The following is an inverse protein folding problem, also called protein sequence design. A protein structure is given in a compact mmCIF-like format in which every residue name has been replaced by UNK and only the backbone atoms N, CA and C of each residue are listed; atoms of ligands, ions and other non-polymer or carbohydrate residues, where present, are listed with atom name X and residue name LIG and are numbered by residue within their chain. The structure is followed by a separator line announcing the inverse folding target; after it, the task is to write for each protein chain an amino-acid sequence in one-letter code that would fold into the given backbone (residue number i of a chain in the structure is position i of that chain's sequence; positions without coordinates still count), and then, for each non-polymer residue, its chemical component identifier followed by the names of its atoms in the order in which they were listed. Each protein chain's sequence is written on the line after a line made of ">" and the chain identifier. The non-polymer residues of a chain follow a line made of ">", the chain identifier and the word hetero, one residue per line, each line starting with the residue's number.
data_IF_660107459259
#
_entry.id   IF_660107459259
#
_cell.length_a   1.000
_cell.length_b   1.000
_cell.length_c   1.000
_cell.angle_alpha   90.00
_cell.angle_beta   90.00
_cell.angle_gamma   90.00
#
_symmetry.space_group_name_H-M   'P 1'
#
loop_
_entity.id
_entity.type
_entity.pdbx_description
1 polymer ?
#
# COMPACT_ATOMS: atom_id res chain seq x y z
N UNK A 1 -24.72 -12.32 6.54
CA UNK A 1 -23.87 -11.45 6.11
C UNK A 1 -23.97 -10.66 4.89
N UNK A 2 -22.88 -8.92 4.99
CA UNK A 2 -23.55 -8.04 4.28
C UNK A 2 -21.93 -8.78 3.16
N UNK A 3 -22.38 -8.78 1.51
CA UNK A 3 -21.23 -9.08 0.29
C UNK A 3 -20.74 -8.20 0.11
N UNK A 4 -19.22 -8.12 0.02
CA UNK A 4 -18.54 -7.14 -0.39
C UNK A 4 -19.03 -6.71 -2.13
N UNK A 5 -19.51 -4.76 -2.51
CA UNK A 5 -19.69 -4.56 -3.44
C UNK A 5 -18.48 -5.09 -4.28
N UNK A 6 -19.10 -5.57 -5.91
CA UNK A 6 -18.57 -6.19 -6.99
C UNK A 6 -17.86 -5.08 -7.69
N UNK A 7 -18.15 -3.71 -7.17
CA UNK A 7 -17.42 -2.90 -7.98
C UNK A 7 -15.86 -2.25 -7.27
N UNK A 8 -16.16 -2.65 -5.73
CA UNK A 8 -14.64 -2.95 -4.94
C UNK A 8 -13.81 -3.50 -5.23
N UNK A 9 -14.27 -5.12 -5.57
CA UNK A 9 -13.47 -6.07 -5.61
C UNK A 9 -13.09 -5.78 -7.13
N UNK A 10 -13.46 -5.25 -8.03
CA UNK A 10 -13.01 -4.69 -9.24
C UNK A 10 -11.83 -3.69 -9.43
N UNK A 11 -11.68 -2.83 -8.24
CA UNK A 11 -11.04 -2.07 -8.85
C UNK A 11 -9.70 -2.40 -7.81
N UNK A 12 -10.18 -3.13 -6.67
CA UNK A 12 -9.04 -3.96 -6.43
C UNK A 12 -8.21 -4.99 -7.36
N UNK A 13 -8.90 -5.98 -7.97
CA UNK A 13 -7.89 -6.63 -8.95
C UNK A 13 -7.55 -5.96 -10.05
N UNK A 14 -8.01 -4.76 -10.30
CA UNK A 14 -7.06 -3.78 -11.15
C UNK A 14 -5.98 -2.92 -10.69
N UNK A 15 -5.45 -3.42 -9.56
CA UNK A 15 -3.70 -3.09 -8.83
C UNK A 15 -3.27 -3.71 -9.49
N UNK A 16 -1.81 -3.80 -9.76
CA UNK A 16 -0.80 -4.23 -10.55
C UNK A 16 0.12 -4.22 -9.35
N UNK A 17 0.14 -5.90 -8.43
CA UNK A 17 1.46 -5.77 -7.51
C UNK A 17 2.21 -6.27 -8.02
N UNK A 18 1.53 -7.17 -9.40
CA UNK A 18 3.38 -7.80 -10.18
C UNK A 18 3.70 -7.03 -11.39
N UNK A 19 5.01 -6.70 -11.42
CA UNK A 19 5.18 -5.69 -12.51
C UNK A 19 6.57 -5.07 -12.76
N UNK A 20 7.10 -3.82 -13.14
CA UNK A 20 7.80 -3.20 -13.18
C UNK A 20 7.93 -1.53 -13.59
N UNK A 21 8.64 -1.26 -13.07
CA UNK A 21 8.60 0.27 -13.41
C UNK A 21 9.43 1.29 -12.75
N UNK A 22 8.80 2.34 -12.53
CA UNK A 22 9.31 3.40 -12.28
C UNK A 22 9.07 4.22 -10.43
N UNK A 23 9.85 4.05 -9.69
CA UNK A 23 9.00 4.62 -8.38
C UNK A 23 9.37 5.71 -7.85
N UNK A 24 8.98 6.16 -6.66
CA UNK A 24 9.39 7.16 -5.53
C UNK A 24 9.24 7.19 -4.35
N UNK A 25 10.21 7.12 -3.66
CA UNK A 25 9.89 7.21 -1.89
C UNK A 25 10.37 8.42 -1.31
N UNK A 26 9.65 9.06 -0.48
CA UNK A 26 9.68 10.08 0.02
C UNK A 26 9.62 10.05 1.66
N UNK A 27 10.16 10.12 2.41
CA UNK A 27 10.27 10.40 3.86
C UNK A 27 11.31 10.78 4.25
N UNK A 28 10.20 11.94 5.63
CA UNK A 28 11.01 13.05 6.34
C UNK A 28 11.17 13.93 4.88
N UNK A 29 12.69 14.70 5.46
CA UNK A 29 13.20 15.01 4.08
C UNK A 29 13.73 14.72 2.97
N UNK A 30 13.65 13.35 2.68
CA UNK A 30 14.34 12.61 2.01
C UNK A 30 13.44 11.97 0.84
N UNK A 31 13.93 12.60 -0.51
CA UNK A 31 12.91 11.82 -2.03
C UNK A 31 13.88 11.42 -2.87
N UNK A 32 13.31 10.53 -3.11
CA UNK A 32 14.32 9.10 -3.49
C UNK A 32 13.75 8.13 -4.70
N UNK A 33 14.07 8.52 -6.17
CA UNK A 33 13.66 8.14 -7.79
C UNK A 33 14.38 6.68 -7.66
N UNK A 34 13.37 5.29 -8.16
CA UNK A 34 14.25 4.25 -8.64
C UNK A 34 13.31 3.30 -9.33
N UNK A 35 14.17 2.74 -10.07
CA UNK A 35 13.52 1.63 -11.24
C UNK A 35 13.17 0.40 -10.03
N UNK A 36 12.03 -0.36 -10.20
CA UNK A 36 11.66 -1.76 -9.38
C UNK A 36 11.78 -2.72 -10.22
N UNK A 37 11.14 -3.46 -10.03
CA UNK A 37 10.34 -4.78 -10.20
C UNK A 37 9.50 -5.58 -8.86
N UNK A 38 8.09 -5.79 -9.01
CA UNK A 38 7.76 -6.19 -7.63
C UNK A 38 6.95 -7.68 -8.45
N UNK A 39 6.75 -8.69 -7.31
CA UNK A 39 6.19 -9.95 -7.59
C UNK A 39 5.77 -10.08 -6.29
N UNK A 40 3.86 -10.58 -6.67
CA UNK A 40 3.43 -11.20 -5.54
C UNK A 40 3.45 -12.62 -5.85
N UNK A 41 3.90 -13.73 -4.52
CA UNK A 41 3.90 -15.09 -4.10
C UNK A 41 3.06 -15.72 -3.97
N UNK A 42 1.70 -15.89 -4.48
CA UNK A 42 0.40 -16.62 -3.35
C UNK A 42 0.54 -17.62 -2.69
N UNK A 43 1.42 -18.20 -2.89
CA UNK A 43 1.87 -19.86 -2.21
C UNK A 43 2.40 -19.66 -1.04
N UNK A 44 3.32 -18.48 -0.90
CA UNK A 44 3.83 -17.78 0.35
C UNK A 44 3.23 -16.93 0.87
N UNK A 45 2.45 -16.32 0.45
CA UNK A 45 1.76 -15.05 0.96
C UNK A 45 2.85 -14.41 1.48
N UNK A 46 3.31 -13.74 0.16
CA UNK A 46 4.83 -12.69 0.19
C UNK A 46 4.48 -11.75 -0.89
N UNK A 47 4.38 -10.63 -1.12
CA UNK A 47 4.74 -9.67 -1.98
C UNK A 47 6.25 -9.05 -1.53
N UNK A 48 7.16 -8.90 -2.79
CA UNK A 48 8.25 -8.68 -2.94
C UNK A 48 8.20 -7.02 -3.87
N UNK A 49 9.29 -6.02 -3.32
CA UNK A 49 9.42 -5.01 -4.59
C UNK A 49 10.91 -5.61 -4.37
N UNK A 50 11.59 -5.23 -5.51
CA UNK A 50 13.09 -5.65 -5.74
C UNK A 50 13.48 -3.83 -6.06
N UNK A 51 14.52 -3.13 -5.86
CA UNK A 51 14.42 -1.32 -6.71
C UNK A 51 15.83 -1.42 -5.95
N UNK A 52 16.45 -0.22 -7.08
CA UNK A 52 17.77 0.21 -7.55
C UNK A 52 17.74 1.64 -6.30
N UNK A 53 18.53 1.57 -5.52
CA UNK A 53 19.04 3.13 -5.22
C UNK A 53 20.25 3.42 -5.45
N UNK A 54 20.41 4.52 -6.00
CA UNK A 54 21.55 5.10 -6.64
C UNK A 54 23.07 5.03 -5.75
N UNK A 55 22.92 5.62 -4.73
CA UNK A 55 24.02 5.58 -3.68
C UNK A 55 24.18 4.35 -2.45
N UNK A 56 23.09 3.03 -2.35
CA UNK A 56 23.39 2.16 -1.57
C UNK A 56 22.80 0.75 -2.51
N UNK A 57 22.64 0.76 -3.37
CA UNK A 57 22.57 -0.26 -4.64
C UNK A 57 21.16 -0.97 -4.11
N UNK A 58 20.92 -2.21 -4.94
CA UNK A 58 19.95 -2.68 -4.68
C UNK A 58 19.48 -3.28 -3.28
N UNK A 59 18.08 -3.18 -3.60
CA UNK A 59 17.37 -3.06 -1.64
C UNK A 59 16.26 -3.77 -2.44
N UNK A 60 15.30 -4.49 -1.53
CA UNK A 60 14.62 -5.64 -1.53
C UNK A 60 13.51 -5.29 -0.20
N UNK A 61 11.99 -4.63 -0.60
CA UNK A 61 11.29 -5.01 0.50
C UNK A 61 10.59 -6.07 0.56
N UNK A 62 10.25 -7.17 1.21
CA UNK A 62 9.24 -7.96 1.59
C UNK A 62 8.22 -7.90 2.27
N UNK A 63 7.21 -8.38 2.00
CA UNK A 63 6.12 -8.39 3.10
C UNK A 63 5.20 -9.59 2.63
N UNK A 64 5.18 -10.20 3.76
CA UNK A 64 4.36 -11.48 4.06
C UNK A 64 2.72 -10.69 4.47
N UNK A 65 1.91 -10.80 3.76
CA UNK A 65 1.09 -10.24 3.76
C UNK A 65 -0.36 -11.52 4.33
N UNK A 66 0.65 -12.71 4.27
CA UNK A 66 -0.61 -13.66 5.52
C UNK A 66 -0.11 -13.40 6.83
N UNK A 67 0.53 -12.88 7.25
CA UNK A 67 0.59 -12.30 8.90
C UNK A 67 0.28 -10.85 8.98
N UNK A 68 -0.61 -10.43 7.98
CA UNK A 68 -1.09 -8.73 8.06
C UNK A 68 -2.37 -8.69 9.29
N UNK A 69 -3.04 -9.71 9.80
CA UNK A 69 -3.41 -9.59 10.96
C UNK A 69 -3.00 -10.16 12.27
N UNK A 70 -1.62 -10.70 12.22
CA UNK A 70 -0.80 -11.67 13.35
C UNK A 70 -0.21 -10.32 14.32
N UNK A 71 0.26 -9.29 13.88
CA UNK A 71 1.25 -8.79 14.20
C UNK A 71 2.05 -7.67 13.37
N UNK A 72 3.05 -6.61 14.00
CA UNK A 72 3.79 -6.03 13.24
C UNK A 72 4.16 -6.47 12.38
N UNK A 73 4.86 -5.90 10.95
CA UNK A 73 4.62 -6.67 9.22
C UNK A 73 5.81 -6.64 9.57
N UNK A 74 6.54 -7.66 9.30
CA UNK A 74 8.68 -8.42 9.30
C UNK A 74 8.80 -7.53 8.01
N UNK A 75 9.48 -6.59 7.86
CA UNK A 75 10.33 -6.64 6.54
C UNK A 75 11.62 -5.70 6.89
N UNK A 76 13.00 -6.52 6.37
CA UNK A 76 14.07 -6.38 6.64
C UNK A 76 14.42 -5.08 5.95
N UNK A 77 13.74 -4.35 5.11
CA UNK A 77 14.01 -2.88 4.61
C UNK A 77 13.47 -1.86 5.81
N UNK A 78 12.23 -2.00 6.41
CA UNK A 78 11.61 -1.62 7.49
C UNK A 78 12.77 -1.54 8.71
N UNK A 79 13.28 -2.36 9.13
CA UNK A 79 14.31 -2.77 10.01
C UNK A 79 15.55 -1.83 9.71
N UNK A 80 16.34 -1.66 8.60
CA UNK A 80 16.87 -1.21 8.71
C UNK A 80 16.95 0.41 8.37
N UNK A 81 15.48 0.81 8.10
CA UNK A 81 15.21 2.17 8.43
C UNK A 81 14.88 2.65 9.49
N UNK A 82 14.96 2.05 10.37
CA UNK A 82 14.62 2.02 11.50
C UNK A 82 15.57 1.94 12.91
N UNK A 83 16.85 1.13 12.04
CA UNK A 83 18.11 0.81 12.29
C UNK A 83 18.88 2.57 12.55
N UNK A 84 18.91 2.44 11.03
CA UNK A 84 19.83 3.83 10.36
C UNK A 84 19.91 4.90 10.88
N UNK A 85 18.40 5.70 11.02
CA UNK A 85 18.01 6.95 11.24
C UNK A 85 17.35 7.09 12.71
N UNK A 86 17.69 7.94 13.52
CA UNK A 86 17.46 8.58 14.97
C UNK A 86 16.21 9.12 14.90
N UNK A 87 15.17 7.51 14.67
CA UNK A 87 13.52 8.24 14.50
C UNK A 87 12.91 8.21 15.36
N UNK A 88 11.93 9.41 15.56
CA UNK A 88 11.41 9.45 16.72
C UNK A 88 10.23 8.28 16.65
N UNK A 89 10.12 7.90 17.96
CA UNK A 89 8.35 6.98 18.20
C UNK A 89 7.61 7.11 17.50
N UNK A 90 7.24 8.23 17.10
CA UNK A 90 6.29 8.24 16.17
C UNK A 90 6.20 8.30 15.02
N UNK A 91 7.54 8.69 14.62
CA UNK A 91 7.77 8.35 12.88
C UNK A 91 7.99 6.60 12.91
N UNK A 92 8.26 6.08 13.89
CA UNK A 92 8.63 4.87 13.96
C UNK A 92 6.98 4.20 13.55
N UNK A 93 6.16 4.30 14.60
CA UNK A 93 4.56 4.14 14.31
C UNK A 93 4.19 4.40 13.17
N UNK A 94 4.26 5.72 12.38
CA UNK A 94 3.56 5.90 11.10
C UNK A 94 3.99 5.03 9.97
N UNK A 95 5.05 4.36 10.42
CA UNK A 95 6.22 3.66 9.39
C UNK A 95 6.02 2.43 9.22
N UNK A 96 5.44 1.60 10.41
CA UNK A 96 4.75 0.34 11.02
C UNK A 96 3.06 0.74 9.96
N UNK A 97 2.51 1.62 10.44
CA UNK A 97 1.26 1.69 9.92
C UNK A 97 1.07 1.78 8.61
N UNK A 98 1.97 1.97 8.08
CA UNK A 98 2.36 2.28 6.38
C UNK A 98 2.22 0.80 5.78
N UNK A 99 3.43 -0.15 6.31
CA UNK A 99 3.93 -1.10 5.87
C UNK A 99 2.21 -2.38 6.13
N UNK A 100 2.05 -2.13 6.91
CA UNK A 100 1.10 -2.64 7.72
C UNK A 100 -0.08 -2.56 6.55
N UNK A 101 -1.04 -1.67 6.73
CA UNK A 101 -1.99 -0.83 5.72
C UNK A 101 -1.59 -1.21 4.24
N UNK A 102 -0.36 -1.22 3.75
CA UNK A 102 -0.12 -1.46 2.54
C UNK A 102 -0.27 -3.36 2.66
N UNK A 103 -0.07 -4.10 3.14
CA UNK A 103 -0.05 -5.45 3.07
C UNK A 103 -1.55 -5.91 3.12
N UNK A 104 -2.60 -4.82 4.38
CA UNK A 104 -3.78 -5.23 3.64
C UNK A 104 -4.25 -5.26 2.63
N UNK A 105 -3.87 -4.00 1.82
CA UNK A 105 -4.40 -4.18 0.51
C UNK A 105 -3.82 -5.30 -0.66
N UNK A 106 -2.23 -5.72 -0.26
CA UNK A 106 -2.11 -6.65 -0.94
C UNK A 106 -2.79 -7.96 -0.93
N UNK A 107 -3.18 -8.33 0.68
CA UNK A 107 -4.35 -9.11 1.07
C UNK A 107 -5.43 -8.88 0.35
N UNK A 108 -5.76 -8.04 0.19
CA UNK A 108 -7.18 -7.49 -0.16
C UNK A 108 -7.35 -8.02 -1.50
N UNK A 109 -6.22 -7.56 -2.75
CA UNK A 109 -6.06 -7.51 -3.61
C UNK A 109 -5.94 -9.26 -4.22
N UNK A 110 -5.23 -9.97 -3.34
CA UNK A 110 -5.11 -11.72 -3.52
C UNK A 110 -6.37 -12.16 -3.32
N UNK A 111 -7.19 -11.95 -2.31
CA UNK A 111 -8.37 -12.63 -1.62
C UNK A 111 -9.27 -12.54 -2.76
N UNK A 112 -9.50 -11.10 -3.48
CA UNK A 112 -10.40 -11.10 -4.34
C UNK A 112 -9.92 -11.47 -5.76
N UNK A 113 -8.53 -11.49 -6.38
CA UNK A 113 -7.86 -12.45 -7.44
C UNK A 113 -8.58 -13.83 -6.91
N UNK A 114 -8.10 -14.53 -6.21
CA UNK A 114 -8.52 -16.18 -6.01
C UNK A 114 -10.36 -16.52 -5.88
N UNK A 115 -11.25 -15.33 -6.21
CA UNK A 115 -12.05 -15.94 -6.24
C UNK A 115 -12.96 -16.01 -4.62
N UNK A 116 -11.97 -15.62 -3.91
CA UNK A 116 -12.58 -15.95 -2.35
C UNK A 116 -13.02 -14.77 -2.21
N UNK A 117 -14.03 -14.94 -0.62
CA UNK A 117 -14.94 -14.01 0.09
C UNK A 117 -13.95 -13.16 0.77
N UNK A 118 -14.32 -11.56 0.15
CA UNK A 118 -13.08 -10.82 0.63
C UNK A 118 -13.58 -10.74 2.86
N UNK A 119 -12.58 -10.88 3.43
CA UNK A 119 -12.91 -10.17 4.69
C UNK A 119 -13.83 -9.22 5.49
N UNK A 120 -13.55 -8.18 4.67
CA UNK A 120 -14.21 -7.22 4.45
C UNK A 120 -15.57 -7.31 4.36
N UNK A 121 -16.21 -6.74 5.66
CA UNK A 121 -17.78 -6.03 5.80
C UNK A 121 -18.11 -5.05 5.08
N UNK A 122 -18.72 -4.72 4.34
CA UNK A 122 -18.83 -3.71 3.88
C UNK A 122 -20.78 -2.96 3.64
N UNK A 123 -20.70 -1.79 4.12
CA UNK A 123 -21.96 -1.02 3.90
C UNK A 123 -22.10 0.57 2.80
N UNK A 124 -22.01 -0.03 1.74
CA UNK A 124 -22.22 1.53 0.36
C UNK A 124 -20.09 1.17 0.48
N UNK A 125 -20.04 2.40 0.71
CA UNK A 125 -18.24 3.14 0.26
C UNK A 125 -17.13 2.57 1.52
N UNK A 126 -18.30 1.94 2.79
CA UNK A 126 -17.13 2.03 3.42
C UNK A 126 -17.61 0.21 4.01
N UNK A 127 -16.35 0.19 4.64
CA UNK A 127 -15.70 -1.44 5.18
C UNK A 127 -15.08 -1.84 6.34
N UNK A 128 -15.67 -2.62 6.80
CA UNK A 128 -14.71 -2.97 8.34
C UNK A 128 -14.26 -4.06 8.76
N UNK A 129 -13.77 -4.51 9.01
CA UNK A 129 -13.32 -6.00 9.42
C UNK A 129 -12.19 -5.70 11.13
N UNK A 130 -12.94 -6.87 11.97
CA UNK A 130 -12.50 -5.91 13.38
C UNK A 130 -12.57 -4.51 13.63
N UNK A 131 -11.57 -3.72 14.35
CA UNK A 131 -11.25 -2.74 14.22
C UNK A 131 -10.44 -1.68 13.73
N UNK A 132 -10.19 -2.41 12.27
CA UNK A 132 -10.02 -2.12 11.03
C UNK A 132 -11.57 -1.47 10.49
N UNK A 133 -11.45 0.24 10.30
CA UNK A 133 -11.73 0.97 9.26
C UNK A 133 -11.37 1.45 7.71
N UNK A 134 -12.27 1.02 6.20
CA UNK A 134 -11.77 1.78 5.08
C UNK A 134 -12.56 2.18 4.91
N UNK A 135 -12.75 3.27 4.07
CA UNK A 135 -13.53 3.87 3.21
C UNK A 135 -12.59 3.62 1.85
N UNK A 136 -13.79 4.13 0.46
CA UNK A 136 -13.43 4.00 -0.60
C UNK A 136 -14.30 4.55 -1.67
N UNK A 137 -13.76 5.00 -2.54
CA UNK A 137 -14.23 5.49 -3.69
C UNK A 137 -13.65 5.30 -4.93
N UNK A 138 -14.70 5.16 -6.35
CA UNK A 138 -14.30 5.25 -7.36
C UNK A 138 -15.22 5.64 -8.65
N UNK A 139 -14.51 6.94 -9.23
CA UNK A 139 -14.76 7.68 -10.43
C UNK A 139 -13.56 8.16 -11.47
N UNK A 140 -13.72 8.11 -12.40
CA UNK A 140 -12.96 8.58 -13.88
C UNK A 140 -12.02 7.96 -14.06
N UNK A 141 -11.83 6.50 -13.95
CA UNK A 141 -10.49 6.01 -14.03
C UNK A 141 -9.94 6.02 -12.75
N UNK A 142 -10.43 6.14 -11.85
CA UNK A 142 -9.20 7.11 -10.26
C UNK A 142 -10.24 5.80 -9.37
N UNK A 143 -9.19 5.43 -8.30
CA UNK A 143 -9.37 4.14 -7.17
C UNK A 143 -8.73 5.26 -6.40
N UNK A 144 -9.34 5.08 -4.99
CA UNK A 144 -9.01 6.04 -3.85
C UNK A 144 -9.44 5.25 -2.21
N UNK A 145 -9.05 4.52 -1.84
CA UNK A 145 -8.64 4.27 -0.32
C UNK A 145 -8.37 4.84 0.80
N UNK A 146 -9.25 4.88 1.71
CA UNK A 146 -8.47 5.56 3.24
C UNK A 146 -8.58 4.56 4.40
N UNK A 147 -7.49 4.55 4.99
CA UNK A 147 -7.41 3.76 6.27
C UNK A 147 -6.93 4.42 7.53
N UNK A 148 -8.45 5.12 8.30
CA UNK A 148 -8.07 5.83 9.71
C UNK A 148 -6.78 5.24 10.12
N UNK A 149 -5.81 5.70 10.86
CA UNK A 149 -5.02 5.25 11.99
C UNK A 149 -4.47 6.07 13.03
N UNK A 150 -3.99 6.92 13.89
CA UNK A 150 -3.66 7.28 14.82
C UNK A 150 -3.51 8.35 14.89
N UNK A 151 -4.05 9.08 16.12
CA UNK A 151 -3.90 11.15 16.16
C UNK A 151 -4.32 12.22 14.82
N UNK A 152 -5.04 11.26 14.12
CA UNK A 152 -5.41 11.84 12.76
C UNK A 152 -4.94 11.98 11.41
N UNK A 153 -3.74 10.76 11.61
CA UNK A 153 -3.31 10.40 10.38
C UNK A 153 -4.01 9.26 9.58
N UNK A 154 -4.00 9.69 8.55
CA UNK A 154 -4.96 8.48 7.15
C UNK A 154 -3.76 8.04 6.47
N UNK A 155 -3.18 6.61 6.43
CA UNK A 155 -3.32 5.95 5.39
C UNK A 155 -4.05 6.27 4.04
N UNK A 156 -3.31 6.72 2.99
CA UNK A 156 -4.53 6.38 1.24
C UNK A 156 -3.37 5.48 0.64
N UNK A 157 -4.63 5.27 -0.37
CA UNK A 157 -4.06 4.66 -1.81
C UNK A 157 -5.19 5.65 -2.59
N UNK A 158 -4.24 5.88 -3.23
CA UNK A 158 -5.02 7.04 -4.87
C UNK A 158 -4.53 5.74 -5.84
N UNK A 159 -5.03 5.48 -6.20
CA UNK A 159 -4.69 4.35 -8.00
C UNK A 159 -5.36 5.40 -9.25
N UNK A 160 -4.68 5.63 -10.35
CA UNK A 160 -5.07 6.42 -11.29
C UNK A 160 -4.84 5.77 -13.19
N UNK A 161 -5.54 6.18 -13.93
CA UNK A 161 -5.43 6.07 -15.05
C UNK A 161 -5.12 4.75 -15.53
N UNK A 162 -6.41 3.99 -15.18
CA UNK A 162 -6.76 2.48 -15.57
C UNK A 162 -7.40 2.62 -16.79
N UNK A 163 -6.18 1.69 -17.64
CA UNK A 163 -6.84 1.46 -19.32
C UNK A 163 -7.01 -0.20 -18.35
N UNK A 164 -5.82 -1.12 -18.55
CA UNK A 164 -6.64 -2.37 -17.90
C UNK A 164 -6.16 -2.42 -16.57
N UNK A 165 -5.52 -1.71 -16.09
CA UNK A 165 -5.50 -1.80 -14.63
C UNK A 165 -4.46 -0.09 -14.75
N UNK A 166 -4.31 -0.01 -12.88
CA UNK A 166 -3.65 1.31 -12.46
C UNK A 166 -2.40 1.44 -13.06
N UNK A 167 -2.02 2.47 -13.79
CA UNK A 167 -0.18 2.60 -14.25
C UNK A 167 0.35 3.43 -13.38
N UNK A 168 -0.46 4.21 -12.01
CA UNK A 168 0.26 4.70 -10.87
C UNK A 168 -0.24 4.72 -9.79
N UNK A 169 0.37 4.14 -9.07
CA UNK A 169 -0.19 3.95 -7.52
C UNK A 169 0.66 4.93 -6.82
N UNK A 170 -0.18 5.88 -5.78
CA UNK A 170 0.21 6.69 -4.49
C UNK A 170 -0.02 5.82 -3.40
N UNK A 171 0.46 5.65 -2.18
CA UNK A 171 0.37 5.28 -0.89
C UNK A 171 1.07 6.10 -0.52
N UNK A 172 0.20 6.78 0.53
CA UNK A 172 0.84 8.37 1.55
C UNK A 172 0.39 7.82 3.03
N UNK A 173 0.71 8.65 3.58
CA UNK A 173 -0.22 8.73 5.21
C UNK A 173 0.49 10.60 5.45
N UNK A 174 -1.24 11.29 5.60
CA UNK A 174 -1.30 12.39 5.57
C UNK A 174 -1.80 12.34 7.10
N UNK A 175 -1.50 13.43 7.65
CA UNK A 175 -2.02 13.79 8.93
C UNK A 175 -3.45 15.01 8.85
N UNK A 176 -4.76 14.73 9.07
CA UNK A 176 -6.09 15.52 8.33
C UNK A 176 -5.93 17.01 9.00
N UNK A 177 -5.35 17.29 10.24
CA UNK A 177 -5.16 18.77 10.79
C UNK A 177 -4.32 19.15 10.41
N UNK A 178 -2.92 18.82 9.47
CA UNK A 178 -2.26 19.33 8.91
C UNK A 178 -3.03 20.48 7.74
N UNK A 179 -2.93 21.79 8.55
CA UNK A 179 -3.58 22.68 7.12
C UNK A 179 -2.33 22.81 6.47
N UNK A 180 -2.53 23.28 5.05
CA UNK A 180 -1.34 23.86 4.03
C UNK A 180 -0.53 22.52 3.42
N UNK A 181 0.47 23.08 2.91
CA UNK A 181 1.26 22.67 1.75
C UNK A 181 2.52 21.29 2.74
N UNK A 182 2.23 20.66 3.72
CA UNK A 182 2.96 20.27 4.48
C UNK A 182 3.36 19.09 3.98
N UNK A 183 4.68 18.68 3.73
CA UNK A 183 4.74 16.96 3.27
C UNK A 183 4.40 15.96 3.83
N UNK A 184 3.99 14.73 2.85
CA UNK A 184 3.00 13.73 3.89
C UNK A 184 4.30 12.86 4.42
N UNK A 185 4.52 12.70 6.04
CA UNK A 185 5.63 11.78 6.32
C UNK A 185 6.66 10.65 5.35
N UNK A 186 5.39 9.91 4.76
CA UNK A 186 5.79 9.04 4.12
C UNK A 186 4.92 9.26 2.88
N UNK A 187 5.36 8.62 1.98
CA UNK A 187 4.83 8.57 0.31
C UNK A 187 5.52 7.68 -0.79
N UNK A 188 4.83 6.51 -1.06
CA UNK A 188 5.70 5.95 -2.15
C UNK A 188 4.46 5.91 -3.25
N UNK A 189 5.10 6.10 -4.52
CA UNK A 189 4.76 6.40 -5.72
C UNK A 189 5.34 4.93 -6.48
N UNK A 190 4.36 4.51 -7.22
CA UNK A 190 4.62 3.44 -8.22
C UNK A 190 4.17 3.93 -9.76
N UNK A 191 4.99 3.78 -10.50
CA UNK A 191 4.43 4.66 -11.93
C UNK A 191 4.85 3.02 -12.81
N UNK A 192 3.88 2.39 -13.29
CA UNK A 192 4.37 0.84 -13.78
C UNK A 192 3.87 0.99 -15.33
N UNK A 193 5.35 0.48 -15.94
CA UNK A 193 5.72 0.20 -17.28
C UNK A 193 5.17 -0.98 -17.62
N UNK A 194 5.02 -2.27 -17.24
CA UNK A 194 4.50 -3.58 -17.50
C UNK A 194 3.89 -4.06 -16.35
N UNK A 195 2.81 -5.02 -16.48
CA UNK A 195 2.01 -5.49 -15.95
C UNK A 195 2.33 -7.08 -16.02
N UNK A 196 2.56 -7.81 -15.07
CA UNK A 196 2.75 -9.35 -14.90
C UNK A 196 1.48 -10.14 -14.33
N UNK A 197 0.25 -9.45 -14.33
CA UNK A 197 -1.02 -10.33 -14.31
C UNK A 197 -1.27 -11.39 -14.85
N UNK A 198 -1.08 -12.74 -14.97
CA UNK A 198 -1.56 -13.91 -15.78
C UNK A 198 -3.01 -14.01 -15.41
#
# INVERSE_FOLDING_TARGET
>A
MRKTPDTLSSQFKNLCLSGEGHGRISFLSGRHLFDYESMTTPEKKEWALAFHYPAIGEKLIKLDYGQTFKGPLESHFLDKLLQNEKLSEHYRKVLREFFHRLGLIIKTHEDFRGGGESFWQCLGSECSYQDIKMTWSSRNGKFFLKFPLFNNYVFHLAAFSKEKYFNRMRFFVQNEKDIGIKRNPLEMILFLNACYQK
#
